data_IF_343396510821
#
_entry.id   IF_343396510821
#
_cell.length_a   1.000
_cell.length_b   1.000
_cell.length_c   1.000
_cell.angle_alpha   90.00
_cell.angle_beta   90.00
_cell.angle_gamma   90.00
#
_symmetry.space_group_name_H-M   'P 1'
#
loop_
_entity.id
_entity.type
_entity.pdbx_description
1 polymer ?
#
# COMPACT_ATOMS: atom_id res chain seq x y z
N UNK A 1 11.82 -12.01 7.00
CA UNK A 1 11.25 -10.87 6.29
C UNK A 1 9.99 -10.60 5.93
N UNK A 2 9.44 -9.34 6.91
CA UNK A 2 7.84 -9.56 7.30
C UNK A 2 7.19 -8.80 6.03
N UNK A 3 5.66 -8.88 6.44
CA UNK A 3 5.18 -8.40 4.67
C UNK A 3 5.37 -7.08 4.88
N UNK A 4 5.35 -6.57 3.32
CA UNK A 4 4.80 -5.19 3.38
C UNK A 4 3.75 -4.72 3.10
N UNK A 5 3.14 -3.70 3.57
CA UNK A 5 1.82 -2.89 3.27
C UNK A 5 2.30 -1.79 2.52
N UNK A 6 0.84 -1.13 1.73
CA UNK A 6 0.65 0.26 1.26
C UNK A 6 -0.82 0.59 1.38
N UNK A 7 -0.80 1.68 1.44
CA UNK A 7 -1.94 2.30 1.87
C UNK A 7 -2.40 3.79 0.81
N UNK A 8 -3.87 4.19 1.24
CA UNK A 8 -4.18 5.11 -0.14
C UNK A 8 -5.31 6.06 0.00
N UNK A 9 -5.51 7.28 -0.14
CA UNK A 9 -7.00 7.67 -0.12
C UNK A 9 -6.96 9.23 -1.45
N UNK A 10 -8.36 9.58 -1.85
CA UNK A 10 -7.78 10.83 -2.68
C UNK A 10 -9.56 11.05 -2.99
N UNK A 11 -10.07 12.65 -3.34
CA UNK A 11 -11.36 12.98 -3.73
C UNK A 11 -11.40 14.06 -4.95
N UNK A 12 -11.51 14.45 -6.17
CA UNK A 12 -12.08 15.40 -6.91
C UNK A 12 -12.99 16.59 -7.03
N UNK A 13 -12.93 17.56 -7.42
CA UNK A 13 -11.81 18.46 -8.02
C UNK A 13 -11.96 20.54 -7.72
N UNK A 14 -11.21 21.18 -8.32
CA UNK A 14 -11.61 22.81 -8.66
C UNK A 14 -10.27 23.67 -8.08
N UNK A 15 -9.99 24.67 -9.51
CA UNK A 15 -8.91 25.46 -9.42
C UNK A 15 -9.22 26.72 -9.49
N UNK A 16 -7.96 27.06 -8.47
CA UNK A 16 -7.18 28.44 -8.48
C UNK A 16 -5.57 28.56 -8.22
N UNK A 17 -4.97 29.44 -8.98
CA UNK A 17 -3.16 29.42 -8.17
C UNK A 17 -2.97 29.74 -6.46
N UNK A 18 -2.36 28.85 -5.98
CA UNK A 18 -2.07 29.02 -4.21
C UNK A 18 -0.95 28.20 -5.06
N UNK A 19 -0.46 27.98 -3.50
CA UNK A 19 1.00 27.12 -3.19
C UNK A 19 0.54 25.69 -3.81
N UNK A 20 0.81 24.92 -5.01
CA UNK A 20 0.44 24.32 -5.52
C UNK A 20 0.68 22.99 -4.88
N UNK A 21 -0.48 22.23 -3.64
CA UNK A 21 -0.59 21.57 -3.12
C UNK A 21 0.12 20.12 -3.61
N UNK A 22 1.02 19.21 -2.84
CA UNK A 22 1.49 17.97 -3.62
C UNK A 22 0.01 17.36 -3.80
N UNK A 23 0.45 16.15 -4.94
CA UNK A 23 -0.46 15.49 -5.02
C UNK A 23 -0.15 13.95 -5.04
N UNK A 24 1.32 13.76 -4.26
CA UNK A 24 1.67 12.48 -4.19
C UNK A 24 2.42 12.85 -2.89
N UNK A 25 1.98 12.22 -2.01
CA UNK A 25 3.21 11.74 -0.55
C UNK A 25 3.11 10.44 -0.21
N UNK A 26 4.82 9.84 -0.23
CA UNK A 26 4.94 8.57 -0.23
C UNK A 26 5.44 8.76 1.23
N UNK A 27 5.73 7.54 2.19
CA UNK A 27 5.97 7.00 3.31
C UNK A 27 6.90 5.35 3.31
N UNK A 28 7.74 5.51 3.19
CA UNK A 28 8.52 4.51 2.85
C UNK A 28 8.45 3.23 3.87
N UNK A 29 8.79 3.24 4.79
CA UNK A 29 7.70 2.72 6.35
C UNK A 29 7.44 3.55 7.35
N UNK A 30 6.31 3.86 8.10
CA UNK A 30 5.51 4.13 8.56
C UNK A 30 5.80 3.41 10.41
N UNK A 31 6.23 2.07 10.22
CA UNK A 31 5.92 1.15 11.52
C UNK A 31 7.31 1.88 12.11
N UNK A 32 8.48 2.22 11.61
CA UNK A 32 9.73 2.89 11.82
C UNK A 32 9.54 3.81 13.22
N UNK A 33 8.12 4.86 12.75
CA UNK A 33 7.66 5.81 13.92
C UNK A 33 7.85 5.38 15.42
N UNK A 34 6.78 4.28 15.22
CA UNK A 34 6.25 3.75 16.69
C UNK A 34 7.17 3.12 17.13
N UNK A 35 8.50 2.25 16.27
CA UNK A 35 9.72 1.84 16.83
C UNK A 35 10.55 3.19 17.36
N UNK A 36 10.65 4.41 16.98
CA UNK A 36 11.36 5.68 17.52
C UNK A 36 10.59 5.69 18.63
N UNK A 37 9.13 5.90 19.11
CA UNK A 37 8.85 5.48 20.52
C UNK A 37 7.78 7.05 20.45
N UNK A 38 7.01 6.82 19.11
CA UNK A 38 6.38 8.15 18.96
C UNK A 38 4.98 7.56 19.21
N UNK A 39 4.21 8.01 19.66
CA UNK A 39 2.94 7.64 19.93
C UNK A 39 1.75 7.49 18.80
N UNK A 40 1.31 6.34 18.24
CA UNK A 40 0.43 6.10 17.86
C UNK A 40 -0.81 7.29 17.34
N UNK A 41 -1.25 7.79 18.32
CA UNK A 41 -2.17 8.80 17.88
C UNK A 41 -1.80 9.98 16.96
N UNK A 42 -0.45 10.80 17.81
CA UNK A 42 0.23 11.21 17.29
C UNK A 42 0.76 10.94 15.88
N UNK A 43 1.06 10.02 15.31
CA UNK A 43 1.55 9.68 13.60
C UNK A 43 0.31 9.10 12.85
N UNK A 44 -1.09 9.06 13.25
CA UNK A 44 -2.00 9.15 12.88
C UNK A 44 -2.29 10.25 12.56
N UNK A 45 -2.04 11.85 13.43
CA UNK A 45 -2.83 12.44 13.76
C UNK A 45 -1.89 13.13 12.50
N UNK A 46 -0.74 12.84 12.56
CA UNK A 46 0.61 13.34 11.39
C UNK A 46 0.05 13.14 10.15
N UNK A 47 -0.32 11.38 9.85
CA UNK A 47 -0.61 11.41 8.18
C UNK A 47 -1.93 11.60 7.60
N UNK A 48 -3.06 12.49 9.01
CA UNK A 48 -3.69 12.52 8.88
C UNK A 48 -4.08 14.25 8.32
N UNK A 49 -3.02 14.65 9.09
CA UNK A 49 -2.83 16.45 8.40
C UNK A 49 -1.94 16.56 7.44
N UNK A 50 -1.20 15.41 6.94
CA UNK A 50 -0.28 15.63 6.21
C UNK A 50 -1.49 15.26 4.64
N UNK A 51 -2.53 14.20 5.05
CA UNK A 51 -3.29 13.95 3.70
C UNK A 51 -4.01 15.53 3.36
N UNK A 52 -4.65 15.94 4.62
CA UNK A 52 -5.82 16.87 4.27
C UNK A 52 -4.58 18.33 3.75
N UNK A 53 -3.61 18.04 3.24
CA UNK A 53 -2.62 19.13 2.83
C UNK A 53 -2.33 18.56 1.17
N UNK A 54 -2.74 17.59 0.93
CA UNK A 54 -2.67 17.17 -0.54
C UNK A 54 -3.56 18.10 -1.58
N UNK A 55 -3.16 17.88 -2.65
CA UNK A 55 -4.37 18.25 -3.60
C UNK A 55 -5.39 17.34 -3.50
N UNK A 56 -6.81 17.62 -4.07
CA UNK A 56 -8.28 16.78 -3.76
C UNK A 56 -7.74 15.68 -4.33
N UNK A 57 -7.50 15.28 -5.27
CA UNK A 57 -7.13 13.99 -6.02
C UNK A 57 -5.80 13.22 -5.76
N UNK A 58 -4.86 13.80 -4.85
CA UNK A 58 -3.36 13.45 -4.05
C UNK A 58 -3.71 12.40 -3.07
N UNK A 59 -2.12 11.41 -3.78
CA UNK A 59 -2.21 9.92 -2.82
C UNK A 59 -1.21 10.23 -1.98
N UNK A 60 -1.84 9.78 -0.89
CA UNK A 60 -1.12 9.48 0.66
C UNK A 60 -0.58 7.92 0.38
N UNK A 61 0.30 7.53 -0.06
CA UNK A 61 1.05 6.41 -0.06
C UNK A 61 1.79 5.93 1.42
N UNK A 62 1.11 5.14 2.67
CA UNK A 62 1.65 4.62 3.49
C UNK A 62 2.47 3.40 3.14
N UNK A 63 3.60 3.30 3.57
CA UNK A 63 4.20 1.73 3.54
C UNK A 63 4.23 1.60 5.11
N UNK A 64 4.55 0.42 5.43
CA UNK A 64 4.49 -0.30 7.07
C UNK A 64 5.09 -1.91 6.86
N UNK A 65 6.30 -1.73 7.12
CA UNK A 65 7.22 -3.52 6.93
C UNK A 65 6.21 -4.06 7.93
N UNK A 66 5.63 -3.86 9.16
CA UNK A 66 5.39 -4.61 10.45
C UNK A 66 3.66 -4.08 10.41
N UNK A 67 3.11 -5.21 10.67
CA UNK A 67 1.70 -4.43 11.50
C UNK A 67 1.73 -4.09 13.11
N UNK A 68 1.66 -2.75 13.12
CA UNK A 68 1.72 -1.85 14.12
C UNK A 68 0.25 -1.21 14.64
N UNK A 69 0.26 -0.43 15.87
CA UNK A 69 -1.06 0.37 15.97
C UNK A 69 -1.79 1.50 15.47
N UNK A 70 -0.52 2.07 14.47
CA UNK A 70 -1.15 2.92 13.60
C UNK A 70 -1.44 2.08 12.38
N UNK A 71 -0.96 1.12 11.59
CA UNK A 71 -1.45 0.33 10.67
C UNK A 71 -2.67 -0.15 11.32
N UNK A 72 -2.89 -0.56 12.45
CA UNK A 72 -4.61 -1.51 12.66
C UNK A 72 -5.48 0.01 12.64
N UNK A 73 -5.22 1.07 13.22
CA UNK A 73 -5.86 2.27 13.16
C UNK A 73 -6.10 2.45 11.34
N UNK A 74 -5.12 2.76 10.67
CA UNK A 74 -5.65 3.00 8.87
C UNK A 74 -5.64 2.49 8.33
N UNK A 75 -5.79 1.07 8.57
CA UNK A 75 -6.16 -0.13 7.44
C UNK A 75 -8.00 0.04 7.46
N UNK A 76 -8.96 0.60 8.36
CA UNK A 76 -9.89 0.84 8.30
C UNK A 76 -10.51 2.10 7.94
N UNK A 77 -9.14 2.91 7.30
CA UNK A 77 -9.09 4.24 6.55
C UNK A 77 -8.85 4.20 5.46
N UNK A 78 -8.57 3.70 4.95
CA UNK A 78 -7.32 3.41 3.67
C UNK A 78 -8.52 3.29 2.22
N UNK A 79 -8.48 3.90 1.00
CA UNK A 79 -9.09 3.74 0.12
C UNK A 79 -8.95 2.27 -0.58
N UNK A 80 -7.69 1.72 -0.39
CA UNK A 80 -7.23 0.46 -0.63
C UNK A 80 -5.97 0.11 -0.20
N UNK A 81 -5.88 -1.05 0.84
CA UNK A 81 -4.74 -1.99 0.67
C UNK A 81 -4.04 -3.06 0.04
N UNK A 82 -2.74 -2.71 -0.27
CA UNK A 82 -1.90 -3.88 -0.59
C UNK A 82 -0.64 -4.46 0.21
N UNK A 83 -1.64 -5.99 0.42
CA UNK A 83 -0.31 -6.84 1.26
C UNK A 83 0.49 -7.48 0.27
N UNK A 84 1.60 -7.58 0.58
CA UNK A 84 2.69 -8.22 0.02
C UNK A 84 3.39 -9.31 0.82
N UNK A 85 2.81 -11.07 0.65
CA UNK A 85 3.61 -11.82 1.49
C UNK A 85 4.30 -12.86 0.69
N UNK A 86 5.62 -12.75 0.74
CA UNK A 86 6.76 -13.72 -0.06
C UNK A 86 6.51 -15.23 0.46
N UNK A 87 6.39 -15.95 -0.83
CA UNK A 87 6.17 -16.85 -0.62
C UNK A 87 7.66 -17.53 -0.48
N UNK A 88 8.03 -18.36 0.64
CA UNK A 88 9.55 -18.68 1.07
C UNK A 88 10.21 -19.51 0.52
N UNK A 89 11.40 -19.46 0.58
CA UNK A 89 12.61 -19.83 0.05
C UNK A 89 11.95 -21.52 -0.28
N UNK A 90 11.95 -21.83 -1.36
CA UNK A 90 12.35 -23.75 -1.76
C UNK A 90 12.17 -24.07 -3.10
N UNK A 91 13.26 -24.84 -3.66
CA UNK A 91 13.35 -24.87 -4.97
C UNK A 91 12.62 -25.09 -6.02
N UNK A 92 11.89 -25.08 -7.17
CA UNK A 92 11.46 -24.69 -8.10
C UNK A 92 10.05 -23.82 -7.79
N UNK A 93 9.96 -22.88 -7.14
CA UNK A 93 9.27 -21.71 -7.60
C UNK A 93 9.30 -20.28 -8.42
N UNK A 94 8.65 -20.64 -9.48
CA UNK A 94 8.64 -19.48 -10.79
C UNK A 94 8.09 -18.13 -9.75
N UNK A 95 8.09 -17.74 -8.23
CA UNK A 95 7.14 -16.75 -8.30
C UNK A 95 8.12 -16.16 -6.60
N UNK A 96 8.09 -15.15 -7.08
CA UNK A 96 8.87 -14.22 -4.99
C UNK A 96 7.46 -14.04 -3.99
N UNK A 97 6.11 -14.10 -4.59
CA UNK A 97 5.23 -14.23 -3.50
C UNK A 97 3.73 -14.00 -3.47
N UNK A 98 2.86 -13.74 -2.76
CA UNK A 98 1.70 -13.17 -3.41
C UNK A 98 1.61 -11.58 -2.64
N UNK A 99 0.39 -11.21 -3.86
CA UNK A 99 0.10 -9.83 -3.80
C UNK A 99 -1.30 -9.42 -3.43
N UNK A 100 -2.41 -9.53 -2.24
CA UNK A 100 -3.65 -9.22 -2.10
C UNK A 100 -3.96 -7.83 -2.38
N UNK A 101 -4.72 -7.09 -3.24
CA UNK A 101 -5.25 -5.91 -3.41
C UNK A 101 -6.22 -5.96 -2.94
N UNK A 102 -6.91 -5.13 -1.87
CA UNK A 102 -8.33 -4.82 -0.97
C UNK A 102 -8.52 -3.05 -1.15
N UNK A 103 -10.05 -3.26 -2.25
CA UNK A 103 -10.29 -1.73 -2.76
C UNK A 103 -11.82 -1.89 -1.73
N UNK A 104 -11.72 -0.50 -1.19
CA UNK A 104 -13.01 -0.08 -0.09
C UNK A 104 -13.74 0.70 -0.92
N UNK A 105 -14.77 0.37 -1.49
CA UNK A 105 -15.71 0.75 -2.75
C UNK A 105 -17.27 1.16 -1.60
N UNK A 106 -17.02 2.12 -0.61
CA UNK A 106 -17.52 2.19 0.44
C UNK A 106 -18.49 1.38 1.02
N UNK A 107 -18.22 0.07 0.59
CA UNK A 107 -18.98 -1.24 0.73
C UNK A 107 -18.06 -1.66 2.52
N UNK A 108 -19.11 -2.79 3.19
CA UNK A 108 -18.21 -3.05 4.50
C UNK A 108 -17.46 -4.12 4.24
N UNK A 109 -17.54 -4.58 3.03
CA UNK A 109 -16.55 -5.96 2.51
C UNK A 109 -15.68 -5.35 1.42
N UNK A 110 -14.63 -5.48 1.41
CA UNK A 110 -13.42 -4.84 0.21
C UNK A 110 -14.12 -5.69 -0.88
N UNK A 111 -13.90 -5.37 -2.11
CA UNK A 111 -13.26 -6.04 -3.07
C UNK A 111 -11.23 -7.01 -2.69
N UNK A 112 -11.92 -7.92 -3.05
CA UNK A 112 -10.06 -8.56 -3.05
C UNK A 112 -9.78 -9.14 -4.18
N UNK A 113 -8.21 -9.03 -4.76
CA UNK A 113 -7.93 -9.37 -5.69
C UNK A 113 -6.41 -9.87 -5.62
N UNK A 114 -6.27 -11.51 -5.79
CA UNK A 114 -5.14 -11.52 -5.16
C UNK A 114 -4.45 -11.90 -6.68
N UNK A 115 -2.58 -11.89 -6.84
CA UNK A 115 -1.39 -11.65 -7.86
C UNK A 115 -0.37 -12.69 -6.86
N UNK A 116 -0.18 -13.46 -7.44
CA UNK A 116 1.46 -13.38 -7.26
C UNK A 116 2.30 -12.90 -8.38
N UNK A 117 3.62 -12.32 -7.71
CA UNK A 117 4.37 -11.80 -8.41
C UNK A 117 5.57 -12.43 -8.68
N UNK A 118 6.47 -11.75 -9.08
CA UNK A 118 8.07 -12.49 -9.74
C UNK A 118 8.84 -10.72 -9.41
N UNK A 119 9.81 -10.70 -8.71
CA UNK A 119 11.20 -10.05 -8.62
C UNK A 119 12.19 -10.21 -9.56
N UNK A 120 12.14 -9.70 -10.51
CA UNK A 120 13.63 -9.56 -11.32
C UNK A 120 14.72 -8.38 -11.04
N UNK A 121 15.57 -8.51 -11.72
CA UNK A 121 17.55 -7.26 -10.68
C UNK A 121 16.39 -5.95 -11.40
N UNK A 122 15.14 -5.84 -12.25
CA UNK A 122 15.05 -4.46 -12.73
C UNK A 122 13.55 -4.26 -13.16
N UNK A 123 13.01 -5.37 -12.33
CA UNK A 123 11.53 -5.84 -13.31
C UNK A 123 10.55 -6.27 -12.35
N UNK A 124 9.29 -5.88 -11.95
CA UNK A 124 8.28 -6.64 -10.73
C UNK A 124 7.03 -7.16 -12.30
N UNK A 125 7.08 -8.36 -12.19
CA UNK A 125 5.75 -8.64 -12.66
C UNK A 125 4.78 -9.57 -12.10
N UNK A 126 3.47 -8.78 -12.74
CA UNK A 126 2.65 -9.60 -11.58
C UNK A 126 1.21 -10.64 -12.23
N UNK A 127 0.93 -11.47 -12.06
CA UNK A 127 0.20 -12.97 -12.82
C UNK A 127 -0.88 -12.96 -11.59
N UNK A 128 -2.10 -13.53 -12.06
CA UNK A 128 -3.44 -13.80 -11.75
C UNK A 128 -2.68 -15.33 -11.41
N UNK A 129 -3.40 -16.19 -10.14
CA UNK A 129 -3.46 -17.75 -9.55
C UNK A 129 -4.21 -18.45 -10.98
N UNK A 130 -3.82 -19.65 -11.03
CA UNK A 130 -3.98 -20.24 -12.53
C UNK A 130 -3.86 -19.63 -13.75
N UNK A 131 -3.99 -18.81 -13.94
CA UNK A 131 -3.66 -17.36 -15.21
C UNK A 131 -2.61 -19.01 -15.83
N UNK A 132 -2.65 -19.03 -16.79
CA UNK A 132 -1.71 -20.03 -18.13
C UNK A 132 -0.59 -19.31 -18.18
N UNK A 133 0.43 -19.12 -17.42
CA UNK A 133 1.67 -18.50 -18.15
C UNK A 133 2.29 -19.61 -18.98
N UNK A 134 1.95 -19.58 -20.15
CA UNK A 134 2.41 -20.11 -21.30
C UNK A 134 3.55 -19.21 -22.04
N UNK A 135 5.39 -19.54 -21.53
CA UNK A 135 6.26 -19.65 -21.61
C UNK A 135 6.38 -20.11 -23.33
N UNK A 136 6.09 -19.49 -24.79
CA UNK A 136 6.14 -20.15 -26.10
C UNK A 136 7.37 -19.64 -26.18
N UNK A 137 8.72 -20.03 -25.95
CA UNK A 137 9.92 -20.08 -26.84
C UNK A 137 9.93 -20.84 -27.69
#
# INVERSE_FOLDING_TARGET
MGPVFSISIGVGYSVVDQEVPPTVLIFDDVSVLERLGMQPFSIVTLLYKLYSRLEKDGLLLASFSLKTRVYDIMVSKADFTIDITPIGLGYGKDVTGKMNINIWNGTSTPTTTQLLYLTGDRSMKCFYPGGSSFLSI
#
